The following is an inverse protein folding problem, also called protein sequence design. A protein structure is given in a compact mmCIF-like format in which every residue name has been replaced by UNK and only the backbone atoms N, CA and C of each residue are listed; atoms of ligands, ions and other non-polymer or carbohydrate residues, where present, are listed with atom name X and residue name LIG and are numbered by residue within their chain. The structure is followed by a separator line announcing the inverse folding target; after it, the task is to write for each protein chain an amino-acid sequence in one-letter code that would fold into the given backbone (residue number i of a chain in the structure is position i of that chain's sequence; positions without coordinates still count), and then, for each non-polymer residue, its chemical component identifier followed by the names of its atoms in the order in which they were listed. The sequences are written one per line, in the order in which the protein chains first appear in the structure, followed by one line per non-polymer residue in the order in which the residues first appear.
data_IF_553214117836
#
_entry.id   IF_553214117836
#
_cell.length_a   1.000
_cell.length_b   1.000
_cell.length_c   1.000
_cell.angle_alpha   90.00
_cell.angle_beta   90.00
_cell.angle_gamma   90.00
#
_symmetry.space_group_name_H-M   'P 1'
#
loop_
_entity.id
_entity.type
_entity.pdbx_description
1 polymer ?
#
# COMPACT_ATOMS: atom_id res chain seq x y z
N UNK A 1 -21.54 32.83 -2.43
CA UNK A 1 -22.73 32.57 -2.19
C UNK A 1 -22.72 30.86 -1.15
N UNK A 2 -24.08 31.37 -0.36
CA UNK A 2 -24.26 29.92 0.39
C UNK A 2 -24.92 29.00 -0.02
N UNK A 3 -24.41 27.92 -0.96
CA UNK A 3 -24.93 27.48 -1.78
C UNK A 3 -25.60 26.18 -1.06
N UNK A 4 -24.91 25.49 0.17
CA UNK A 4 -25.55 24.52 0.99
C UNK A 4 -25.97 24.59 1.91
N UNK A 5 -26.88 26.14 2.21
CA UNK A 5 -27.53 25.90 3.21
C UNK A 5 -28.67 25.42 3.62
N UNK A 6 -29.17 24.55 2.51
CA UNK A 6 -31.11 23.94 2.12
C UNK A 6 -30.59 22.80 2.05
N UNK A 7 -28.63 22.38 2.33
CA UNK A 7 -28.77 20.76 2.78
C UNK A 7 -28.48 20.83 4.06
N UNK A 8 -28.07 22.03 5.14
CA UNK A 8 -27.67 21.92 6.32
C UNK A 8 -28.66 22.57 7.40
N UNK A 9 -29.90 23.36 6.53
CA UNK A 9 -31.24 23.32 7.27
C UNK A 9 -32.22 22.72 6.58
N UNK A 10 -32.87 22.50 7.44
CA UNK A 10 -34.47 22.37 7.44
C UNK A 10 -35.29 23.19 6.44
N UNK A 11 -36.11 22.98 5.80
CA UNK A 11 -37.02 23.60 5.12
C UNK A 11 -37.81 24.75 5.94
N UNK A 12 -37.78 25.92 6.32
CA UNK A 12 -38.26 27.25 7.11
C UNK A 12 -40.04 27.00 6.41
N UNK A 13 -40.47 27.12 7.43
CA UNK A 13 -42.19 27.67 7.48
C UNK A 13 -42.84 28.04 6.10
N UNK A 14 -43.82 27.47 5.16
CA UNK A 14 -44.18 28.75 4.37
C UNK A 14 -44.33 29.89 4.47
N UNK A 15 -44.25 30.94 3.52
CA UNK A 15 -44.60 32.31 3.74
C UNK A 15 -46.29 32.15 3.96
N UNK A 16 -46.46 33.13 4.94
CA UNK A 16 -47.87 33.64 4.84
C UNK A 16 -48.19 34.54 4.88
N UNK A 17 -49.09 35.50 5.00
CA UNK A 17 -49.31 36.83 4.75
C UNK A 17 -49.27 37.47 6.16
N UNK A 18 -49.21 36.80 7.11
CA UNK A 18 -48.69 37.25 8.61
C UNK A 18 -46.92 37.43 9.05
N UNK A 19 -46.34 36.59 7.78
CA UNK A 19 -44.70 36.01 7.80
C UNK A 19 -44.13 37.68 8.44
N UNK A 20 -43.20 37.27 9.36
CA UNK A 20 -41.95 38.84 9.44
C UNK A 20 -41.22 38.69 8.17
N UNK A 21 -40.05 40.18 7.96
CA UNK A 21 -39.89 40.36 6.98
C UNK A 21 -38.78 39.38 6.93
N UNK A 22 -37.91 39.08 8.52
CA UNK A 22 -36.74 38.44 8.70
C UNK A 22 -37.33 36.74 8.65
N UNK A 23 -38.55 35.71 8.42
CA UNK A 23 -39.43 35.00 7.82
C UNK A 23 -39.12 34.74 6.44
N UNK A 24 -39.49 35.99 5.64
CA UNK A 24 -39.31 35.71 4.48
C UNK A 24 -37.72 35.75 3.37
N UNK A 25 -36.91 36.31 4.13
CA UNK A 25 -35.59 36.75 3.55
C UNK A 25 -35.35 35.18 4.24
N UNK A 26 -35.44 34.68 5.12
CA UNK A 26 -34.66 33.43 5.04
C UNK A 26 -35.18 32.34 4.67
N UNK A 27 -36.72 32.42 4.24
CA UNK A 27 -37.23 31.31 3.10
C UNK A 27 -36.67 31.68 1.69
N UNK A 28 -36.68 32.62 1.69
CA UNK A 28 -35.55 33.31 -0.17
C UNK A 28 -34.63 33.12 -0.34
N UNK A 29 -33.74 32.81 1.11
CA UNK A 29 -32.21 32.21 1.04
C UNK A 29 -32.20 30.70 1.02
N UNK A 30 -33.31 30.29 1.66
CA UNK A 30 -33.41 28.78 1.58
C UNK A 30 -33.66 28.52 0.15
N UNK A 31 -34.84 29.01 -0.13
CA UNK A 31 -35.26 28.48 -1.60
C UNK A 31 -34.42 28.75 -2.96
N UNK A 32 -33.30 29.80 -2.56
CA UNK A 32 -32.26 30.32 -3.11
C UNK A 32 -31.06 29.05 -3.28
N UNK A 33 -31.08 28.70 -2.46
CA UNK A 33 -30.08 27.48 -1.80
C UNK A 33 -30.74 26.28 -2.51
N UNK A 34 -31.89 25.80 -2.18
CA UNK A 34 -32.42 24.58 -2.43
C UNK A 34 -32.31 24.42 -4.25
N UNK A 35 -32.70 25.31 -4.94
CA UNK A 35 -32.87 25.88 -6.42
C UNK A 35 -31.44 25.70 -6.98
N UNK A 36 -30.32 26.16 -6.23
CA UNK A 36 -28.77 26.14 -6.63
C UNK A 36 -28.55 24.80 -6.80
N UNK A 37 -28.70 24.24 -5.45
CA UNK A 37 -28.27 22.85 -5.18
C UNK A 37 -28.59 21.71 -5.86
N UNK A 38 -30.02 21.70 -6.61
CA UNK A 38 -30.73 20.73 -7.23
C UNK A 38 -30.28 20.72 -8.44
N UNK A 39 -29.97 22.34 -9.14
CA UNK A 39 -29.73 22.57 -10.52
C UNK A 39 -28.47 21.78 -10.30
N UNK A 40 -27.36 22.19 -9.41
CA UNK A 40 -26.36 21.54 -9.51
C UNK A 40 -26.18 19.94 -10.19
N UNK A 41 -26.73 19.10 -8.73
CA UNK A 41 -26.71 18.30 -8.90
C UNK A 41 -27.27 17.54 -9.92
N UNK A 42 -28.48 17.92 -10.57
CA UNK A 42 -29.29 17.65 -11.68
C UNK A 42 -27.77 17.74 -13.06
N UNK A 43 -27.48 18.92 -12.93
CA UNK A 43 -26.53 18.76 -14.50
C UNK A 43 -25.10 18.10 -13.96
N UNK A 44 -24.33 17.80 -13.04
CA UNK A 44 -23.62 16.51 -12.81
C UNK A 44 -23.79 15.18 -13.21
N UNK A 45 -25.06 14.86 -13.04
CA UNK A 45 -25.51 13.38 -12.89
C UNK A 45 -25.44 12.91 -14.76
N UNK A 46 -25.47 11.54 -14.98
CA UNK A 46 -25.52 10.75 -15.92
C UNK A 46 -26.41 10.72 -16.72
N UNK A 47 -26.46 10.35 -17.92
CA UNK A 47 -27.74 10.82 -18.37
C UNK A 47 -28.63 9.11 -18.58
N UNK A 48 -28.30 8.01 -18.22
CA UNK A 48 -28.86 6.76 -17.28
C UNK A 48 -29.08 6.83 -16.46
N UNK A 49 -29.16 7.60 -15.61
CA UNK A 49 -29.74 8.04 -14.38
C UNK A 49 -30.33 8.94 -13.75
N UNK A 50 -30.61 10.33 -14.90
CA UNK A 50 -31.51 11.62 -15.18
C UNK A 50 -33.27 11.55 -14.93
N UNK A 51 -33.74 10.51 -15.51
CA UNK A 51 -34.91 10.64 -15.17
C UNK A 51 -35.50 9.94 -13.82
N UNK A 52 -34.37 9.50 -13.57
CA UNK A 52 -35.17 8.86 -11.65
C UNK A 52 -34.83 10.43 -10.58
N UNK A 53 -34.35 11.08 -11.37
CA UNK A 53 -33.96 12.46 -10.12
C UNK A 53 -34.71 13.44 -10.44
N UNK A 54 -34.84 13.72 -11.95
CA UNK A 54 -35.46 14.91 -12.53
C UNK A 54 -37.01 15.36 -11.77
N UNK A 55 -37.59 14.20 -11.52
CA UNK A 55 -38.68 14.39 -10.31
C UNK A 55 -38.61 15.25 -9.26
N UNK A 56 -37.30 15.30 -8.50
CA UNK A 56 -36.69 16.47 -7.02
C UNK A 56 -36.64 17.23 -7.32
N UNK A 57 -37.51 18.25 -6.76
CA UNK A 57 -37.10 19.67 -6.74
C UNK A 57 -36.74 20.31 -5.42
N UNK A 58 -36.22 19.81 -4.68
CA UNK A 58 -35.93 19.78 -3.07
C UNK A 58 -34.62 18.70 -2.79
N UNK A 59 -33.49 19.73 -2.52
CA UNK A 59 -32.25 19.30 -2.13
C UNK A 59 -32.23 17.86 -1.03
N UNK A 60 -32.92 17.43 -0.37
CA UNK A 60 -32.77 17.14 0.52
C UNK A 60 -33.39 15.40 -0.07
N UNK A 61 -34.75 15.20 -0.37
CA UNK A 61 -35.34 14.28 -1.06
C UNK A 61 -34.64 13.92 -2.40
N UNK A 62 -33.64 14.86 -2.74
CA UNK A 62 -32.83 14.27 -4.06
C UNK A 62 -31.94 13.67 -3.67
N UNK A 63 -31.10 14.12 -2.80
CA UNK A 63 -29.43 13.49 -1.87
C UNK A 63 -30.28 11.88 -1.29
N UNK A 64 -31.62 12.16 -0.82
CA UNK A 64 -31.73 10.30 -0.12
C UNK A 64 -32.37 9.93 -1.38
N UNK A 65 -33.08 9.80 -2.67
CA UNK A 65 -33.40 9.44 -3.38
C UNK A 65 -31.96 8.40 -4.34
N UNK A 66 -31.17 9.57 -4.49
CA UNK A 66 -29.78 9.45 -4.98
C UNK A 66 -28.92 8.07 -3.96
N UNK A 67 -29.03 8.39 -2.70
CA UNK A 67 -28.58 7.40 -1.58
C UNK A 67 -29.40 5.87 -1.87
N UNK A 68 -30.57 6.13 -1.73
CA UNK A 68 -31.25 4.84 -1.74
C UNK A 68 -31.12 4.17 -2.95
N UNK A 69 -30.68 5.02 -3.71
CA UNK A 69 -30.58 4.25 -5.16
C UNK A 69 -29.01 3.72 -5.71
N UNK A 70 -28.01 4.14 -4.92
CA UNK A 70 -26.73 3.84 -4.59
C UNK A 70 -26.08 2.89 -3.96
N UNK A 71 -26.94 2.72 -2.61
CA UNK A 71 -27.03 1.51 -1.30
C UNK A 71 -26.55 0.45 -1.45
N UNK A 72 -27.36 0.20 -3.16
CA UNK A 72 -27.37 -1.03 -3.24
C UNK A 72 -25.78 -1.58 -4.39
N UNK A 73 -25.37 -0.26 -4.57
CA UNK A 73 -24.05 -0.53 -5.16
C UNK A 73 -22.74 -0.61 -4.23
N UNK A 74 -23.22 -0.23 -2.76
CA UNK A 74 -22.11 -0.23 -1.53
C UNK A 74 -22.08 -1.65 -1.05
N UNK A 75 -22.97 -2.68 -1.30
CA UNK A 75 -23.19 -4.33 -0.66
C UNK A 75 -22.52 -4.79 -1.87
N UNK A 76 -22.37 -4.60 -3.60
CA UNK A 76 -21.65 -5.09 -4.31
C UNK A 76 -20.71 -4.44 -4.54
N UNK A 77 -20.00 -3.41 -4.15
CA UNK A 77 -18.62 -3.12 -4.44
C UNK A 77 -17.75 -3.15 -2.82
N UNK A 78 -18.42 -3.68 -1.76
CA UNK A 78 -18.09 -3.80 -1.07
C UNK A 78 -17.53 -5.64 -1.19
N UNK A 79 -18.70 -6.24 -1.55
CA UNK A 79 -18.15 -8.04 -2.05
C UNK A 79 -17.19 -8.31 -2.53
N UNK A 80 -17.03 -7.14 -3.55
CA UNK A 80 -15.76 -7.22 -5.04
C UNK A 80 -14.98 -6.59 -4.02
N UNK A 81 -14.83 -5.90 -3.07
CA UNK A 81 -13.77 -5.47 -2.09
C UNK A 81 -12.65 -6.40 -1.27
N UNK A 82 -14.10 -7.23 -0.64
CA UNK A 82 -13.50 -8.85 0.02
C UNK A 82 -12.90 -9.46 -1.24
N UNK A 83 -13.35 -9.92 -2.25
CA UNK A 83 -13.15 -10.94 -3.48
C UNK A 83 -11.56 -10.37 -3.52
N UNK A 84 -11.32 -9.15 -3.70
CA UNK A 84 -10.10 -8.81 -4.09
C UNK A 84 -8.97 -8.54 -3.25
N UNK A 85 -9.43 -8.23 -1.74
CA UNK A 85 -8.99 -8.44 -0.54
C UNK A 85 -8.23 -10.06 -0.55
N UNK A 86 -9.43 -10.49 -0.39
CA UNK A 86 -8.91 -12.22 0.11
C UNK A 86 -8.43 -13.39 -1.33
N UNK A 87 -8.31 -12.54 -2.03
CA UNK A 87 -7.48 -12.86 -3.33
C UNK A 87 -6.23 -12.21 -3.61
N UNK A 88 -5.63 -11.58 -3.23
CA UNK A 88 -4.73 -10.96 -3.38
C UNK A 88 -3.33 -11.35 -2.60
N UNK A 89 -2.56 -11.61 -3.57
CA UNK A 89 -1.16 -12.29 -2.89
C UNK A 89 0.16 -11.72 -3.29
N UNK A 90 1.49 -11.25 -2.93
CA UNK A 90 2.39 -11.45 -3.29
C UNK A 90 3.41 -11.91 -4.09
N UNK A 91 3.50 -11.88 -4.89
CA UNK A 91 3.63 -13.27 -6.33
C UNK A 91 5.42 -13.27 -6.48
N UNK A 92 6.23 -12.02 -5.58
CA UNK A 92 7.88 -12.51 -5.45
C UNK A 92 8.19 -11.88 -4.66
N UNK A 93 9.75 -11.74 -4.74
CA UNK A 93 10.21 -10.75 -3.75
C UNK A 93 10.40 -9.45 -3.31
N UNK A 94 10.32 -8.95 -4.57
CA UNK A 94 9.98 -7.61 -4.57
C UNK A 94 8.44 -6.76 -5.19
N UNK A 95 8.61 -5.58 -4.39
CA UNK A 95 7.38 -4.64 -4.28
C UNK A 95 6.20 -4.56 -2.75
N UNK A 96 6.80 -5.29 -1.97
CA UNK A 96 6.50 -5.48 -0.74
C UNK A 96 5.58 -4.16 -0.17
N UNK A 97 6.57 -3.42 -0.37
CA UNK A 97 5.55 -1.83 0.37
C UNK A 97 4.48 -1.46 -0.75
N UNK A 98 4.44 -1.82 -2.15
CA UNK A 98 2.95 -1.14 -2.57
C UNK A 98 2.43 -2.54 -2.51
N UNK A 99 2.49 -3.43 -2.24
CA UNK A 99 1.49 -4.36 -1.60
C UNK A 99 0.47 -4.73 -0.15
N UNK A 100 1.15 -4.05 0.45
CA UNK A 100 0.69 -3.83 2.06
C UNK A 100 0.23 -2.12 2.13
N UNK A 101 0.63 -1.33 1.17
CA UNK A 101 -0.08 0.03 1.26
C UNK A 101 -1.92 -0.30 0.32
N UNK A 102 -1.48 -1.44 -0.94
CA UNK A 102 -2.59 -1.86 -0.96
C UNK A 102 -3.75 -2.41 -0.65
N UNK A 103 -3.38 -3.46 0.34
CA UNK A 103 -4.25 -4.01 1.44
C UNK A 103 -4.72 -3.18 2.46
N UNK A 104 -3.54 -2.00 2.80
CA UNK A 104 -4.04 -1.01 3.41
C UNK A 104 -5.16 0.10 2.64
N UNK A 105 -5.13 0.36 1.79
CA UNK A 105 -5.85 1.07 0.82
C UNK A 105 -7.61 0.25 0.54
N UNK A 106 -7.64 -1.00 0.49
CA UNK A 106 -8.83 -2.15 0.37
C UNK A 106 -9.67 -1.95 1.39
N UNK A 107 -8.87 -2.14 2.73
CA UNK A 107 -9.18 -1.97 4.24
C UNK A 107 -9.64 -0.81 4.37
N UNK A 108 -9.27 0.27 4.36
CA UNK A 108 -10.25 1.94 4.66
C UNK A 108 -11.01 1.84 3.70
N UNK A 109 -11.17 1.59 2.26
CA UNK A 109 -12.16 1.30 1.48
C UNK A 109 -13.80 0.29 2.43
N UNK A 110 -13.39 -0.59 2.73
CA UNK A 110 -14.13 -1.30 3.28
C UNK A 110 -14.52 -1.03 4.80
N UNK A 111 -13.76 -0.46 5.49
CA UNK A 111 -14.55 0.30 6.65
C UNK A 111 -14.97 1.74 6.42
N UNK A 112 -15.05 2.26 5.07
CA UNK A 112 -16.35 3.29 4.95
C UNK A 112 -17.47 2.95 4.29
N UNK A 113 -17.10 1.74 3.97
CA UNK A 113 -18.50 0.60 3.90
C UNK A 113 -19.16 -0.18 4.86
N UNK A 114 -18.97 0.16 6.19
CA UNK A 114 -19.00 -0.11 7.63
C UNK A 114 -18.59 -1.63 7.63
N UNK A 115 -18.06 -2.30 6.44
CA UNK A 115 -17.12 -3.30 6.99
C UNK A 115 -15.67 -3.16 7.51
N UNK A 116 -15.58 -3.11 9.51
CA UNK A 116 -14.26 -3.20 10.35
C UNK A 116 -13.90 -4.30 10.10
N UNK A 117 -12.57 -3.97 10.23
CA UNK A 117 -11.47 -5.26 10.45
C UNK A 117 -10.36 -4.58 11.07
N UNK A 118 -10.16 -5.40 12.14
CA UNK A 118 -8.88 -4.77 13.08
C UNK A 118 -7.62 -4.63 12.72
N UNK A 119 -6.82 -3.96 13.20
CA UNK A 119 -5.46 -4.20 12.61
C UNK A 119 -4.74 -4.98 12.90
N UNK A 120 -5.68 -5.96 13.57
CA UNK A 120 -4.35 -7.19 14.39
C UNK A 120 -4.87 -8.35 13.35
N UNK A 121 -6.14 -8.42 12.73
CA UNK A 121 -6.31 -8.89 11.98
C UNK A 121 -6.16 -8.75 10.26
N UNK A 122 -5.84 -7.46 10.24
CA UNK A 122 -4.96 -7.14 8.57
C UNK A 122 -3.58 -7.36 8.79
N UNK A 123 -2.57 -7.31 9.81
CA UNK A 123 -1.49 -7.32 9.97
C UNK A 123 -0.83 -8.88 9.71
N UNK A 124 -1.65 -9.95 10.28
CA UNK A 124 -1.55 -11.27 9.95
C UNK A 124 -2.03 -11.44 8.92
N UNK A 125 -3.00 -10.82 8.39
CA UNK A 125 -3.55 -11.20 6.79
C UNK A 125 -2.55 -11.21 6.00
N UNK A 126 -1.45 -10.02 5.92
CA UNK A 126 -0.52 -9.46 5.27
C UNK A 126 0.26 -10.46 5.18
N UNK A 127 0.82 -10.88 6.46
CA UNK A 127 1.61 -11.70 6.77
C UNK A 127 1.35 -13.43 5.82
N UNK A 128 0.01 -14.00 6.09
CA UNK A 128 -0.75 -14.96 5.15
C UNK A 128 -0.12 -14.52 3.71
N UNK A 129 -0.53 -13.20 3.18
CA UNK A 129 -0.11 -12.82 1.62
C UNK A 129 1.65 -12.54 1.00
N UNK A 130 2.46 -12.87 2.11
CA UNK A 130 3.54 -13.37 1.13
C UNK A 130 4.12 -14.11 1.00
N UNK A 131 5.06 -14.40 0.11
CA UNK A 131 5.31 -15.27 -0.64
C UNK A 131 6.47 -16.78 0.47
N UNK A 132 6.70 -17.60 -0.26
CA UNK A 132 7.88 -18.28 0.66
C UNK A 132 8.57 -17.86 1.13
N UNK A 133 9.61 -16.79 -0.17
CA UNK A 133 10.76 -16.86 0.34
C UNK A 133 10.34 -16.02 1.89
N UNK A 134 10.00 -15.61 2.54
CA UNK A 134 9.32 -14.67 3.52
C UNK A 134 9.20 -15.53 4.59
N UNK A 135 9.25 -17.29 4.31
CA UNK A 135 9.12 -18.09 5.57
C UNK A 135 9.92 -17.81 6.43
N UNK A 136 11.52 -17.07 6.78
CA UNK A 136 12.12 -17.02 8.32
C UNK A 136 11.32 -15.44 8.74
N UNK A 137 11.17 -14.61 7.51
CA UNK A 137 10.38 -13.40 8.25
C UNK A 137 9.20 -14.09 9.59
N UNK A 138 8.32 -14.71 8.80
CA UNK A 138 7.13 -15.59 9.54
C UNK A 138 7.12 -15.92 10.42
N UNK A 139 8.37 -16.90 10.55
CA UNK A 139 8.95 -17.51 12.31
C UNK A 139 9.16 -16.12 13.16
N UNK A 140 10.24 -15.44 12.42
CA UNK A 140 10.59 -14.34 13.27
C UNK A 140 9.49 -13.45 13.78
N UNK A 141 8.51 -13.21 13.10
CA UNK A 141 7.39 -12.87 13.93
C UNK A 141 6.52 -13.63 14.94
N UNK A 142 6.17 -14.46 14.71
CA UNK A 142 5.26 -15.58 15.25
C UNK A 142 5.67 -15.61 16.52
N UNK A 143 7.82 -15.71 16.78
CA UNK A 143 8.82 -15.47 18.20
C UNK A 143 8.26 -14.06 18.43
N UNK A 144 8.04 -13.13 18.23
CA UNK A 144 8.20 -11.74 18.75
C UNK A 144 6.56 -12.04 19.66
N UNK A 145 6.74 -11.30 20.98
CA UNK A 145 5.77 -11.66 21.74
C UNK A 145 4.72 -9.81 21.80
N UNK A 146 6.02 -9.03 21.06
CA UNK A 146 4.93 -7.82 20.81
C UNK A 146 4.03 -7.48 19.98
N UNK A 147 2.45 -7.22 19.62
CA UNK A 147 1.84 -6.97 18.56
C UNK A 147 2.50 -5.51 17.75
N UNK A 148 3.19 -5.95 16.32
CA UNK A 148 3.07 -5.07 15.47
C UNK A 148 2.12 -4.51 14.81
N UNK A 149 2.01 -2.95 14.58
CA UNK A 149 1.35 -1.93 13.42
C UNK A 149 1.46 -2.50 12.26
N UNK A 150 0.61 -1.93 11.46
CA UNK A 150 0.35 -1.92 10.34
C UNK A 150 2.06 -1.25 9.78
N UNK A 151 2.89 -0.04 10.30
CA UNK A 151 3.49 0.33 10.05
C UNK A 151 5.12 -0.05 10.22
N UNK A 152 5.07 -0.76 11.20
CA UNK A 152 6.10 -1.49 11.88
C UNK A 152 6.57 -2.85 11.14
N UNK A 153 5.27 -3.44 10.65
CA UNK A 153 5.16 -4.58 10.00
C UNK A 153 5.63 -4.08 7.52
N UNK A 154 5.15 -3.00 8.05
CA UNK A 154 6.34 -2.44 6.53
C UNK A 154 7.07 -2.27 6.08
N UNK A 155 7.68 -1.69 7.51
CA UNK A 155 9.22 -1.59 7.60
C UNK A 155 10.16 -2.43 8.13
N UNK A 156 9.86 -3.50 8.96
CA UNK A 156 10.07 -4.78 8.46
C UNK A 156 10.45 -5.74 7.35
N UNK A 157 9.26 -5.55 6.64
CA UNK A 157 9.04 -6.30 5.52
C UNK A 157 10.01 -5.94 4.21
N UNK A 158 10.32 -4.55 4.45
CA UNK A 158 10.97 -3.48 3.94
C UNK A 158 12.70 -3.78 3.28
N UNK A 159 12.74 -4.43 4.76
CA UNK A 159 14.23 -4.63 5.43
C UNK A 159 14.18 -6.26 4.88
N UNK A 160 13.53 -6.80 5.33
CA UNK A 160 12.94 -8.74 4.37
C UNK A 160 13.14 -8.56 3.32
N UNK A 161 13.09 -7.47 2.05
CA UNK A 161 12.93 -7.36 0.75
C UNK A 161 14.61 -7.13 0.16
N UNK A 162 15.02 -6.64 1.08
CA UNK A 162 16.14 -5.92 0.46
C UNK A 162 17.35 -7.18 1.34
N UNK A 163 16.95 -8.02 1.99
CA UNK A 163 18.05 -9.27 2.15
C UNK A 163 17.79 -10.31 1.33
N UNK A 164 16.51 -10.28 1.28
CA UNK A 164 16.34 -11.50 -0.03
C UNK A 164 16.55 -11.01 -1.43
N UNK A 165 16.60 -9.77 -1.66
CA UNK A 165 17.24 -9.10 -2.97
C UNK A 165 18.58 -9.50 -3.00
N UNK A 166 19.33 -9.21 -1.63
CA UNK A 166 20.76 -9.84 -1.90
C UNK A 166 21.21 -11.15 -2.15
N UNK A 167 20.31 -12.36 -1.62
CA UNK A 167 20.48 -13.81 -1.61
C UNK A 167 20.39 -14.48 -2.89
N UNK A 168 19.51 -13.81 -3.57
CA UNK A 168 19.03 -13.83 -5.14
C UNK A 168 20.34 -13.67 -6.14
N UNK A 169 20.73 -12.20 -6.00
CA UNK A 169 21.84 -11.84 -6.28
C UNK A 169 22.91 -13.08 -6.74
N UNK A 170 23.15 -12.87 -4.98
CA UNK A 170 24.25 -14.46 -4.84
C UNK A 170 24.06 -15.54 -5.44
N UNK A 171 22.73 -16.06 -5.17
CA UNK A 171 22.40 -18.04 -5.86
C UNK A 171 22.30 -17.62 -7.64
N UNK A 172 22.32 -16.19 -8.42
CA UNK A 172 22.64 -16.51 -10.06
C UNK A 172 23.93 -15.78 -10.39
N UNK A 173 24.74 -15.59 -9.81
CA UNK A 173 26.35 -15.05 -9.20
C UNK A 173 27.27 -16.84 -9.01
N UNK A 174 26.34 -17.65 -8.32
CA UNK A 174 26.86 -19.00 -7.66
C UNK A 174 27.25 -19.97 -9.53
N UNK A 175 25.68 -19.70 -9.94
CA UNK A 175 25.17 -20.60 -11.23
C UNK A 175 26.19 -20.47 -12.46
N UNK A 176 26.54 -18.82 -12.51
CA UNK A 176 27.39 -18.15 -13.49
C UNK A 176 29.00 -18.97 -13.21
N UNK A 177 29.57 -19.19 -12.18
CA UNK A 177 30.55 -19.82 -12.05
C UNK A 177 31.18 -21.44 -12.21
N UNK A 178 29.53 -22.23 -12.52
CA UNK A 178 29.98 -23.54 -12.40
C UNK A 178 29.81 -23.92 -14.31
N UNK A 179 30.23 -23.29 -15.23
CA UNK A 179 30.19 -23.54 -16.59
C UNK A 179 31.49 -23.07 -16.78
N UNK A 180 33.20 -23.24 -16.85
CA UNK A 180 34.09 -22.98 -17.87
C UNK A 180 34.27 -24.15 -18.15
N UNK A 181 33.91 -24.20 -19.75
CA UNK A 181 34.44 -25.45 -21.05
C UNK A 181 35.36 -24.52 -21.35
N UNK A 182 36.68 -25.49 -21.01
CA UNK A 182 37.86 -24.84 -22.25
C UNK A 182 37.18 -25.48 -23.54
N UNK A 183 37.66 -24.22 -24.49
CA UNK A 183 37.56 -24.49 -26.03
C UNK A 183 38.45 -23.33 -26.37
N UNK A 184 39.29 -23.20 -27.30
CA UNK A 184 40.31 -22.29 -27.52
C UNK A 184 39.26 -21.79 -29.04
N UNK A 185 39.12 -20.39 -29.46
CA UNK A 185 39.24 -19.57 -30.68
C UNK A 185 39.79 -18.73 -29.74
N UNK A 186 41.05 -18.17 -31.10
CA UNK A 186 41.00 -16.61 -30.80
C UNK A 186 40.69 -16.10 -31.96
N UNK A 187 39.93 -14.64 -31.76
CA UNK A 187 40.17 -13.58 -32.54
C UNK A 187 40.37 -11.55 -31.49
N UNK A 188 40.90 -10.81 -32.53
CA UNK A 188 41.64 -9.78 -32.02
C UNK A 188 40.16 -8.45 -31.64
N UNK A 189 40.24 -8.02 -30.70
CA UNK A 189 39.28 -6.38 -30.87
C UNK A 189 39.82 -5.86 -29.75
N UNK A 190 39.82 -4.22 -30.27
CA UNK A 190 40.37 -3.25 -29.49
C UNK A 190 38.49 -2.51 -28.99
N UNK A 191 38.76 -1.78 -28.07
CA UNK A 191 38.99 -0.54 -27.04
C UNK A 191 38.11 -0.09 -26.28
N UNK A 192 38.03 0.72 -24.75
CA UNK A 192 38.86 0.82 -23.94
C UNK A 192 38.72 0.09 -22.40
N UNK A 193 39.04 -0.20 -21.95
CA UNK A 193 39.15 0.12 -20.32
C UNK A 193 39.25 1.12 -19.86
N UNK A 194 38.00 1.26 -18.70
CA UNK A 194 37.69 2.59 -17.42
C UNK A 194 37.96 2.01 -16.47
N UNK A 195 39.06 2.48 -15.74
CA UNK A 195 39.14 3.31 -13.92
C UNK A 195 39.12 1.81 -13.01
N UNK A 196 40.10 1.70 -12.80
CA UNK A 196 40.61 0.71 -11.35
C UNK A 196 39.89 1.80 -10.22
N UNK A 197 39.09 1.80 -9.43
CA UNK A 197 39.01 1.81 -8.37
C UNK A 197 39.29 0.51 -7.54
N UNK A 198 40.81 0.64 -6.99
CA UNK A 198 41.23 0.09 -5.54
C UNK A 198 40.61 0.23 -4.31
N UNK A 199 39.68 -0.49 -3.71
CA UNK A 199 38.99 -0.41 -2.96
C UNK A 199 40.08 -1.21 -1.84
N UNK A 200 40.75 -0.60 -1.20
CA UNK A 200 41.78 -1.36 -0.07
C UNK A 200 40.88 -2.23 0.81
N UNK A 201 41.36 -3.72 0.63
CA UNK A 201 41.08 -4.74 1.40
C UNK A 201 41.75 -4.64 2.70
N UNK A 202 40.17 -4.51 3.99
CA UNK A 202 40.22 -4.24 5.21
C UNK A 202 39.71 -5.89 5.79
N UNK A 203 40.93 -6.25 6.96
CA UNK A 203 40.43 -7.31 7.27
C UNK A 203 39.46 -7.43 8.34
N UNK A 204 38.43 -8.01 7.98
CA UNK A 204 37.16 -7.97 9.42
C UNK A 204 37.50 -8.11 10.41
N UNK A 205 38.50 -8.94 10.80
CA UNK A 205 39.17 -9.46 12.05
C UNK A 205 39.75 -8.38 13.21
N UNK A 206 40.77 -8.22 12.25
CA UNK A 206 42.17 -7.44 12.53
C UNK A 206 41.95 -5.73 12.37
N UNK A 207 41.19 -5.74 11.08
CA UNK A 207 40.71 -4.28 10.99
C UNK A 207 41.99 -3.29 10.16
N UNK A 208 43.11 -4.33 10.35
CA UNK A 208 44.08 -4.00 8.94
C UNK A 208 44.28 -3.94 7.94
N UNK A 209 44.69 -3.44 7.05
CA UNK A 209 44.37 -3.07 5.25
C UNK A 209 45.25 -4.37 4.76
N UNK A 210 45.32 -4.29 3.70
CA UNK A 210 46.28 -5.28 2.71
C UNK A 210 45.76 -6.90 2.55
N UNK A 211 45.12 -7.43 3.42
CA UNK A 211 44.75 -8.71 3.70
C UNK A 211 43.04 -8.56 3.94
N UNK A 212 42.38 -10.50 3.48
CA UNK A 212 40.76 -10.20 4.10
C UNK A 212 40.82 -11.32 5.02
N UNK A 213 39.74 -11.30 5.68
CA UNK A 213 39.66 -12.16 6.80
C UNK A 213 40.03 -13.43 6.95
N UNK A 214 40.11 -14.13 6.12
CA UNK A 214 40.34 -15.99 5.94
C UNK A 214 42.02 -15.70 5.79
N UNK A 215 42.53 -15.00 5.09
CA UNK A 215 43.79 -14.42 4.89
C UNK A 215 44.50 -13.67 6.10
N UNK A 216 44.12 -13.63 7.73
CA UNK A 216 44.93 -13.25 8.04
C UNK A 216 44.82 -14.11 9.55
N UNK A 217 46.58 -13.77 9.63
CA UNK A 217 47.18 -14.79 10.64
C UNK A 217 46.55 -14.95 12.02
N UNK A 218 46.29 -13.61 12.74
CA UNK A 218 45.45 -13.72 14.06
C UNK A 218 43.97 -14.28 14.08
N UNK A 219 43.39 -14.46 12.65
CA UNK A 219 42.07 -15.14 13.04
C UNK A 219 42.48 -16.60 12.80
N UNK A 220 43.36 -16.84 12.10
CA UNK A 220 43.44 -18.73 12.26
C UNK A 220 44.08 -19.14 13.01
N UNK A 221 45.11 -18.33 13.66
CA UNK A 221 45.52 -18.90 15.06
C UNK A 221 44.86 -18.63 16.64
N UNK A 222 42.83 -17.63 16.08
CA UNK A 222 42.08 -17.94 16.59
C UNK A 222 41.13 -18.91 16.66
N UNK A 223 41.37 -19.62 15.59
CA UNK A 223 40.08 -20.59 15.00
C UNK A 223 41.01 -21.89 15.45
N UNK A 224 42.96 -22.06 15.65
CA UNK A 224 43.31 -22.93 16.23
C UNK A 224 42.78 -23.38 17.46
N UNK A 225 42.90 -21.77 18.72
CA UNK A 225 43.13 -21.90 19.86
C UNK A 225 41.21 -22.56 20.16
N UNK A 226 40.72 -22.07 19.16
CA UNK A 226 39.10 -22.61 19.48
C UNK A 226 38.72 -23.95 18.95
N UNK A 227 39.41 -24.67 18.58
CA UNK A 227 39.16 -26.10 18.13
C UNK A 227 38.44 -25.89 16.40
N UNK A 228 38.40 -24.81 16.08
CA UNK A 228 37.62 -24.98 14.78
C UNK A 228 38.67 -24.77 13.51
N UNK A 229 39.82 -25.30 13.70
CA UNK A 229 40.58 -25.57 12.67
C UNK A 229 40.31 -26.88 12.14
N UNK A 230 40.50 -26.36 10.25
CA UNK A 230 39.68 -27.89 9.43
C UNK A 230 41.58 -27.99 9.07
N UNK A 231 41.41 -29.11 9.45
CA UNK A 231 43.18 -30.27 8.62
C UNK A 231 42.47 -30.46 7.37
#
# INVERSE_FOLDING_TARGET
MDIDYAIRKDEPPAITETSTPDAADLYEKWERSNRLSVMFIKTKISAGIRGSVEQYDKVKPLLKAINEQFATSDKALASTLIMQFSSIRLTGIRGVRNHIMRMRDIAAQLKALEVEMSESFLVHYILCTLPQQYGPFKISYNTHKDKWSINELLTMCVQEEGRLGMEEGEKVNFTIQGKKKKDQAKYKGKIPAQLDIKKESKCFFCKKKGHMKKDCSKFKSWLDKKGYAKT
#
